data_IF_504124522218
#
_entry.id   IF_504124522218
#
_cell.length_a   1.000
_cell.length_b   1.000
_cell.length_c   1.000
_cell.angle_alpha   90.00
_cell.angle_beta   90.00
_cell.angle_gamma   90.00
#
_symmetry.space_group_name_H-M   'P 1'
#
loop_
_entity.id
_entity.type
_entity.pdbx_description
1 polymer ?
#
# COMPACT_ATOMS: atom_id res chain seq x y z
N UNK A 1 42.25 79.32 -29.86
CA UNK A 1 40.67 79.36 -30.76
C UNK A 1 40.49 78.75 -31.15
N UNK A 2 39.76 77.79 -31.39
CA UNK A 2 39.20 76.33 -32.01
C UNK A 2 38.80 76.46 -33.82
N UNK A 3 39.15 75.58 -34.74
CA UNK A 3 38.06 76.11 -36.21
C UNK A 3 37.10 76.75 -36.17
N UNK A 4 36.09 76.24 -35.50
CA UNK A 4 34.76 76.86 -35.47
C UNK A 4 34.67 77.81 -35.10
N UNK A 5 35.51 78.17 -33.94
CA UNK A 5 35.84 80.06 -33.69
C UNK A 5 36.22 81.07 -34.45
N UNK A 6 37.38 80.65 -35.43
CA UNK A 6 37.59 80.96 -36.30
C UNK A 6 37.10 81.48 -37.26
N UNK A 7 36.52 80.56 -37.77
CA UNK A 7 35.34 80.69 -38.72
C UNK A 7 33.73 81.38 -38.87
N UNK A 8 33.69 81.62 -37.53
CA UNK A 8 32.66 82.01 -37.11
C UNK A 8 33.32 83.61 -36.75
N UNK A 9 34.50 84.04 -36.31
CA UNK A 9 34.88 85.17 -36.76
C UNK A 9 35.47 85.65 -37.85
N UNK A 10 35.46 84.68 -38.94
CA UNK A 10 35.85 84.92 -40.47
C UNK A 10 34.22 85.48 -41.15
N UNK A 11 33.34 84.81 -40.63
CA UNK A 11 31.72 85.24 -40.91
C UNK A 11 31.70 86.67 -40.50
N UNK A 12 32.05 86.91 -39.22
CA UNK A 12 31.89 88.22 -38.51
C UNK A 12 32.43 89.27 -39.00
N UNK A 13 33.59 88.95 -39.52
CA UNK A 13 34.34 89.75 -40.91
C UNK A 13 34.08 90.30 -42.21
N UNK A 14 33.22 89.21 -42.59
CA UNK A 14 32.63 89.22 -43.98
C UNK A 14 31.41 90.17 -43.88
N UNK A 15 30.44 89.58 -42.46
CA UNK A 15 28.81 90.36 -42.80
C UNK A 15 29.25 92.15 -41.59
N UNK A 16 30.52 92.03 -41.83
CA UNK A 16 30.79 93.80 -40.81
C UNK A 16 31.70 94.61 -42.05
N UNK A 17 31.91 93.70 -43.08
CA UNK A 17 32.23 94.81 -44.24
C UNK A 17 31.85 95.73 -44.49
N UNK A 18 32.47 96.89 -44.85
CA UNK A 18 32.20 98.36 -45.71
C UNK A 18 32.27 97.86 -47.01
N UNK A 19 30.53 98.01 -47.57
CA UNK A 19 30.42 98.12 -49.21
C UNK A 19 31.40 98.80 -49.52
N UNK A 20 31.73 98.60 -51.01
CA UNK A 20 31.89 99.66 -51.93
C UNK A 20 31.49 100.44 -52.68
N UNK A 21 31.38 101.57 -52.76
CA UNK A 21 30.24 102.00 -53.66
C UNK A 21 30.52 101.87 -55.26
N UNK A 22 29.48 101.74 -56.10
CA UNK A 22 29.20 100.87 -57.14
C UNK A 22 29.59 99.86 -57.44
N UNK A 23 29.78 99.38 -56.84
CA UNK A 23 30.35 97.46 -57.32
C UNK A 23 29.16 96.10 -56.45
N UNK A 24 28.43 96.17 -56.60
CA UNK A 24 28.19 94.88 -56.36
C UNK A 24 28.55 93.80 -55.64
N UNK A 25 27.86 93.64 -54.36
CA UNK A 25 28.59 92.03 -54.00
C UNK A 25 30.24 92.73 -53.49
N UNK A 26 31.09 93.53 -53.08
CA UNK A 26 32.35 93.59 -53.02
C UNK A 26 32.24 94.56 -51.81
N UNK A 27 33.01 94.09 -50.51
CA UNK A 27 33.28 94.59 -49.45
C UNK A 27 35.06 95.37 -49.12
N UNK A 28 35.01 96.07 -48.32
CA UNK A 28 36.29 96.43 -48.32
C UNK A 28 36.76 95.53 -47.02
N UNK A 29 37.72 94.61 -46.80
CA UNK A 29 38.18 93.92 -45.83
C UNK A 29 40.00 94.61 -45.21
N UNK A 30 39.94 94.05 -43.92
CA UNK A 30 41.48 94.42 -43.85
C UNK A 30 42.36 93.01 -43.97
N UNK A 31 42.64 93.10 -45.30
CA UNK A 31 43.83 92.13 -45.46
C UNK A 31 44.76 91.26 -44.43
N UNK A 32 45.38 92.17 -43.32
CA UNK A 32 46.38 91.49 -42.86
C UNK A 32 45.55 90.81 -41.75
N UNK A 33 44.71 91.02 -41.28
CA UNK A 33 43.31 90.91 -39.95
C UNK A 33 42.50 89.00 -40.98
N UNK A 34 42.74 89.16 -42.20
CA UNK A 34 41.70 87.94 -42.93
C UNK A 34 43.26 86.97 -43.24
N UNK A 35 44.37 87.86 -43.51
CA UNK A 35 45.24 86.53 -43.50
C UNK A 35 45.65 86.52 -42.63
N UNK A 36 46.03 86.67 -40.75
CA UNK A 36 46.13 86.08 -39.17
C UNK A 36 45.00 85.33 -39.33
N UNK A 37 44.01 85.17 -39.58
CA UNK A 37 42.87 84.44 -39.27
C UNK A 37 43.49 82.94 -40.67
N UNK A 38 43.26 83.32 -41.53
CA UNK A 38 43.81 82.03 -42.60
C UNK A 38 44.88 81.18 -41.68
N UNK A 39 45.99 81.78 -42.10
CA UNK A 39 47.36 81.16 -40.93
C UNK A 39 47.09 80.67 -40.02
N UNK A 40 46.18 81.18 -38.76
CA UNK A 40 45.82 80.20 -37.81
C UNK A 40 44.87 79.05 -38.24
N UNK A 41 44.01 78.99 -39.31
CA UNK A 41 43.33 78.25 -39.43
C UNK A 41 44.16 77.23 -40.39
N UNK A 42 45.06 77.80 -41.09
CA UNK A 42 45.96 76.39 -41.72
C UNK A 42 47.10 76.07 -40.99
N UNK A 43 47.56 76.64 -39.83
CA UNK A 43 48.33 75.89 -38.57
C UNK A 43 47.14 75.06 -37.62
N UNK A 44 45.99 75.16 -37.65
CA UNK A 44 45.43 74.59 -35.96
C UNK A 44 44.70 73.41 -36.69
N UNK A 45 43.60 73.48 -37.84
CA UNK A 45 43.07 72.72 -38.58
C UNK A 45 43.68 71.27 -39.12
N UNK A 46 44.53 71.39 -39.17
CA UNK A 46 45.26 70.01 -39.65
C UNK A 46 45.80 69.22 -38.14
N UNK A 47 45.95 70.05 -37.11
CA UNK A 47 46.08 69.09 -35.49
C UNK A 47 44.87 69.23 -35.25
N UNK A 48 44.27 69.48 -35.14
CA UNK A 48 42.68 68.99 -34.70
C UNK A 48 41.50 68.27 -35.12
N UNK A 49 41.99 67.90 -36.59
CA UNK A 49 41.48 66.91 -37.54
C UNK A 49 42.53 65.76 -36.91
N UNK A 50 44.04 66.18 -36.57
CA UNK A 50 44.63 64.84 -36.57
C UNK A 50 44.43 64.15 -34.74
N UNK A 51 44.02 64.98 -34.35
CA UNK A 51 43.28 64.93 -32.43
C UNK A 51 42.10 64.29 -32.88
N UNK A 52 40.96 64.69 -32.98
CA UNK A 52 39.84 64.25 -33.97
C UNK A 52 40.12 63.20 -34.14
N UNK A 53 40.91 62.33 -34.85
CA UNK A 53 40.72 61.05 -35.76
C UNK A 53 41.93 60.06 -34.80
N UNK A 54 42.46 60.69 -33.68
CA UNK A 54 43.37 59.64 -32.53
C UNK A 54 42.32 59.42 -31.26
N UNK A 55 41.33 60.19 -31.55
CA UNK A 55 40.33 60.31 -30.51
C UNK A 55 39.36 58.93 -31.05
N UNK A 56 38.85 59.21 -32.60
CA UNK A 56 37.95 58.15 -33.12
C UNK A 56 38.77 56.98 -33.03
N UNK A 57 40.28 56.69 -33.48
CA UNK A 57 41.01 55.56 -33.35
C UNK A 57 40.91 55.35 -31.57
N UNK A 58 40.79 56.17 -30.52
CA UNK A 58 40.68 55.67 -29.35
C UNK A 58 39.51 55.22 -28.46
N UNK A 59 38.31 55.62 -29.57
CA UNK A 59 37.26 55.15 -29.14
C UNK A 59 36.32 53.79 -29.94
N UNK A 60 37.20 53.59 -31.08
CA UNK A 60 36.69 52.27 -31.56
C UNK A 60 37.75 50.70 -30.99
N UNK A 61 38.72 51.53 -30.19
CA UNK A 61 39.58 50.41 -29.55
C UNK A 61 39.14 49.90 -28.49
N UNK A 62 38.69 50.99 -27.76
CA UNK A 62 37.57 50.88 -26.31
C UNK A 62 36.16 49.75 -26.82
N UNK A 63 35.88 50.70 -27.58
CA UNK A 63 34.21 49.75 -28.19
C UNK A 63 34.71 48.36 -28.19
N UNK A 64 35.58 48.06 -29.37
CA UNK A 64 36.08 46.49 -29.78
C UNK A 64 36.68 45.77 -28.60
N UNK A 65 37.41 46.01 -27.28
CA UNK A 65 37.94 45.92 -26.18
C UNK A 65 36.45 45.82 -24.97
N UNK A 66 35.83 46.56 -24.92
CA UNK A 66 34.18 46.20 -24.42
C UNK A 66 33.44 45.33 -25.25
N UNK A 67 33.22 45.17 -26.27
CA UNK A 67 32.76 44.05 -27.36
C UNK A 67 33.18 42.77 -26.89
N UNK A 68 34.56 42.75 -26.48
CA UNK A 68 35.61 41.75 -26.16
C UNK A 68 34.88 40.83 -25.13
N UNK A 69 35.22 41.66 -24.29
CA UNK A 69 35.26 41.45 -22.83
C UNK A 69 33.83 41.15 -22.45
N UNK A 70 32.52 41.83 -22.82
CA UNK A 70 30.90 41.06 -22.95
C UNK A 70 31.02 39.75 -23.53
N UNK A 71 32.02 39.52 -24.38
CA UNK A 71 31.70 38.19 -25.44
C UNK A 71 32.20 37.30 -24.50
N UNK A 72 33.60 37.71 -23.66
CA UNK A 72 34.29 36.43 -22.93
C UNK A 72 32.93 36.50 -21.72
N UNK A 73 32.43 37.37 -20.73
CA UNK A 73 31.56 37.15 -19.99
C UNK A 73 30.16 36.34 -20.41
N UNK A 74 29.75 36.20 -21.47
CA UNK A 74 28.59 35.76 -22.00
C UNK A 74 29.16 34.01 -22.05
N UNK A 75 30.01 34.05 -23.02
CA UNK A 75 30.82 32.44 -22.71
C UNK A 75 30.96 31.96 -21.35
N UNK A 76 31.59 33.08 -20.22
CA UNK A 76 31.60 32.43 -18.98
C UNK A 76 30.21 32.02 -18.45
N UNK A 77 29.75 33.10 -18.09
CA UNK A 77 28.02 32.42 -17.31
C UNK A 77 27.44 31.06 -18.25
N UNK A 78 27.21 30.94 -19.71
CA UNK A 78 26.89 30.22 -20.52
C UNK A 78 27.44 28.83 -19.57
N UNK A 79 28.81 28.84 -19.90
CA UNK A 79 29.37 27.44 -19.18
C UNK A 79 28.92 27.36 -17.56
N UNK A 80 29.09 28.29 -17.24
CA UNK A 80 28.41 27.97 -15.44
C UNK A 80 27.19 27.53 -15.96
N UNK A 81 26.46 28.30 -16.30
CA UNK A 81 24.91 27.54 -16.37
C UNK A 81 24.54 26.52 -17.03
N UNK A 82 25.29 26.10 -18.30
CA UNK A 82 25.18 24.57 -18.98
C UNK A 82 25.80 23.82 -17.49
N UNK A 83 26.78 23.90 -17.11
CA UNK A 83 27.15 23.06 -15.46
C UNK A 83 26.14 22.84 -14.75
N UNK A 84 25.72 24.16 -14.19
CA UNK A 84 24.76 23.96 -13.24
C UNK A 84 23.36 23.10 -13.44
N UNK A 85 22.89 23.63 -14.82
CA UNK A 85 21.65 22.71 -15.45
C UNK A 85 21.67 21.10 -15.43
N UNK A 86 22.98 20.85 -15.78
CA UNK A 86 23.44 19.60 -15.60
C UNK A 86 23.73 18.75 -14.11
N UNK A 87 24.06 19.70 -13.36
CA UNK A 87 24.10 19.08 -12.34
C UNK A 87 22.57 19.31 -11.24
N UNK A 88 21.95 19.87 -12.08
CA UNK A 88 20.45 20.26 -11.33
C UNK A 88 19.75 18.93 -11.86
N UNK A 89 20.19 18.24 -13.15
CA UNK A 89 19.51 17.14 -13.79
C UNK A 89 19.45 16.32 -13.29
N UNK A 90 21.40 16.23 -13.41
CA UNK A 90 21.31 15.05 -12.11
C UNK A 90 20.67 14.49 -10.80
N UNK A 91 20.49 15.99 -9.76
CA UNK A 91 19.89 15.52 -8.70
C UNK A 91 18.82 15.06 -8.84
N UNK A 92 17.86 15.93 -9.97
CA UNK A 92 16.67 15.27 -10.32
C UNK A 92 16.25 13.99 -10.62
N UNK A 93 16.91 13.30 -11.46
CA UNK A 93 16.91 11.93 -12.31
C UNK A 93 17.43 10.96 -10.57
N UNK A 94 18.36 11.24 -10.07
CA UNK A 94 18.92 10.49 -8.83
C UNK A 94 17.76 10.52 -7.75
N UNK A 95 17.16 11.74 -7.82
CA UNK A 95 15.55 12.05 -7.10
C UNK A 95 14.80 10.86 -7.06
N UNK A 96 14.37 10.88 -8.58
CA UNK A 96 13.47 10.15 -9.15
C UNK A 96 14.03 8.48 -9.03
N UNK A 97 14.66 8.15 -9.36
CA UNK A 97 15.19 6.50 -9.02
C UNK A 97 15.12 6.50 -7.78
N UNK A 98 15.69 7.22 -6.66
CA UNK A 98 14.91 6.70 -5.33
C UNK A 98 13.56 7.07 -5.25
N UNK A 99 13.33 7.92 -5.36
CA UNK A 99 11.13 7.64 -5.20
C UNK A 99 10.70 6.67 -6.10
N UNK A 100 11.22 6.26 -6.70
CA UNK A 100 10.49 5.02 -7.92
C UNK A 100 10.79 3.63 -6.85
N UNK A 101 12.22 3.35 -6.51
CA UNK A 101 12.32 2.39 -5.99
C UNK A 101 11.41 2.04 -4.29
N UNK A 102 11.74 3.44 -3.52
CA UNK A 102 10.53 3.32 -2.56
C UNK A 102 9.29 3.40 -3.18
N UNK A 103 8.66 4.04 -3.73
CA UNK A 103 7.27 3.16 -4.46
C UNK A 103 6.92 1.85 -5.21
N UNK A 104 8.13 1.19 -5.62
CA UNK A 104 7.77 -0.57 -6.08
C UNK A 104 8.25 -0.70 -4.57
N UNK A 105 8.62 -1.18 -3.59
CA UNK A 105 8.48 -1.51 -2.63
C UNK A 105 7.40 -1.38 -1.87
N UNK A 106 6.64 0.14 -1.81
CA UNK A 106 5.39 0.35 -0.88
C UNK A 106 4.09 -0.99 -2.05
N UNK A 107 4.25 -0.40 -2.91
CA UNK A 107 3.36 -1.42 -3.70
C UNK A 107 3.48 -2.78 -3.58
N UNK A 108 4.83 -4.02 -3.65
CA UNK A 108 4.75 -4.52 -3.23
C UNK A 108 4.76 -5.50 -1.83
N UNK A 109 4.98 -4.38 -1.08
CA UNK A 109 4.42 -4.51 0.32
C UNK A 109 3.06 -4.56 0.49
N UNK A 110 1.84 -3.65 0.04
CA UNK A 110 1.05 -3.34 -0.48
C UNK A 110 0.12 -4.42 -0.87
N UNK A 111 0.83 -5.45 -2.22
CA UNK A 111 0.31 -6.53 -2.70
C UNK A 111 0.21 -8.02 -1.67
N UNK A 112 1.54 -8.04 -1.23
CA UNK A 112 1.60 -9.03 -0.12
C UNK A 112 0.72 -8.65 1.08
N UNK A 113 0.34 -7.77 1.66
CA UNK A 113 -1.16 -7.90 2.46
C UNK A 113 -2.72 -8.03 1.94
N UNK A 114 -2.76 -7.80 0.49
CA UNK A 114 -3.54 -7.82 0.05
C UNK A 114 -4.11 -9.01 -0.09
N UNK A 115 -3.01 -9.75 -0.53
CA UNK A 115 -3.06 -11.46 -0.76
C UNK A 115 -3.14 -12.10 0.79
N UNK A 116 -2.19 -12.16 1.07
CA UNK A 116 -1.86 -12.36 2.75
C UNK A 116 -3.37 -12.52 3.92
N UNK A 117 -4.51 -11.21 2.80
CA UNK A 117 -5.25 -11.07 3.79
C UNK A 117 -6.60 -12.00 3.43
N UNK A 118 -6.79 -11.83 1.70
CA UNK A 118 -7.22 -12.75 1.51
C UNK A 118 -7.26 -14.46 1.57
N UNK A 119 -5.95 -14.55 1.82
CA UNK A 119 -5.81 -16.17 1.74
C UNK A 119 -6.25 -16.22 3.25
N UNK A 120 -5.81 -15.15 4.11
CA UNK A 120 -6.37 -15.43 6.11
C UNK A 120 -7.65 -15.41 5.68
N UNK A 121 -8.58 -14.65 4.67
CA UNK A 121 -10.00 -14.69 4.96
C UNK A 121 -10.60 -16.30 4.48
N UNK A 122 -9.77 -16.89 3.13
CA UNK A 122 -10.44 -18.18 2.60
C UNK A 122 -10.10 -19.11 3.50
N UNK A 123 -8.95 -18.96 4.26
CA UNK A 123 -8.70 -20.08 5.58
C UNK A 123 -9.41 -20.01 6.42
N UNK A 124 -9.98 -18.79 6.82
CA UNK A 124 -11.25 -18.64 8.23
C UNK A 124 -12.42 -18.83 7.79
N UNK A 125 -13.05 -19.02 6.30
CA UNK A 125 -14.33 -19.40 5.79
C UNK A 125 -14.69 -20.72 5.66
N UNK A 126 -12.74 -21.57 4.79
CA UNK A 126 -12.84 -22.87 5.17
C UNK A 126 -12.97 -23.86 6.59
N UNK A 127 -11.90 -23.30 7.21
CA UNK A 127 -12.46 -23.64 8.70
C UNK A 127 -13.20 -23.87 9.03
N UNK A 128 -13.90 -22.65 9.03
CA UNK A 128 -15.26 -22.26 9.64
C UNK A 128 -16.51 -23.75 8.90
N UNK A 129 -16.43 -23.45 7.64
CA UNK A 129 -16.91 -24.61 7.10
C UNK A 129 -17.01 -26.15 7.39
N UNK A 130 -15.09 -26.48 7.69
CA UNK A 130 -14.77 -27.73 8.08
C UNK A 130 -15.56 -27.95 9.33
N UNK A 131 -15.55 -27.07 10.56
CA UNK A 131 -15.94 -27.32 12.00
C UNK A 131 -17.60 -27.14 11.50
N UNK A 132 -17.87 -26.65 11.19
CA UNK A 132 -19.85 -26.87 11.20
C UNK A 132 -19.91 -28.18 10.45
N UNK A 133 -19.60 -28.85 9.64
CA UNK A 133 -19.97 -30.22 9.37
C UNK A 133 -18.99 -31.03 10.10
N UNK A 134 -18.09 -31.08 10.72
CA UNK A 134 -17.37 -31.46 11.73
C UNK A 134 -18.57 -31.84 13.22
N UNK A 135 -19.17 -30.50 13.50
CA UNK A 135 -20.09 -30.26 14.52
C UNK A 135 -21.42 -31.23 14.20
N UNK A 136 -21.99 -30.59 12.59
CA UNK A 136 -22.98 -31.53 12.52
C UNK A 136 -23.07 -33.34 12.05
N UNK A 137 -21.46 -33.82 11.75
CA UNK A 137 -21.39 -35.04 12.01
C UNK A 137 -21.48 -35.98 13.36
N UNK A 138 -20.73 -35.12 14.26
CA UNK A 138 -20.74 -35.39 15.24
C UNK A 138 -21.89 -35.28 16.32
N UNK A 139 -23.01 -34.22 16.03
CA UNK A 139 -24.17 -34.22 16.45
C UNK A 139 -25.08 -35.96 15.89
N UNK A 140 -24.97 -36.34 14.65
CA UNK A 140 -25.67 -37.07 14.06
C UNK A 140 -25.21 -38.48 14.59
N UNK A 141 -23.79 -38.48 14.60
CA UNK A 141 -23.61 -40.13 15.53
C UNK A 141 -23.65 -40.05 16.93
N UNK A 142 -23.72 -39.15 17.82
CA UNK A 142 -23.98 -38.72 18.85
C UNK A 142 -25.99 -39.62 18.95
N UNK A 143 -26.62 -38.94 18.36
CA UNK A 143 -27.91 -39.18 18.39
C UNK A 143 -28.38 -40.49 17.74
N UNK A 144 -27.44 -41.48 16.94
CA UNK A 144 -27.60 -42.86 16.08
C UNK A 144 -26.97 -43.89 17.66
N UNK A 145 -25.67 -43.20 18.18
CA UNK A 145 -25.36 -44.20 19.35
C UNK A 145 -26.64 -43.90 20.39
N UNK A 146 -26.96 -42.79 20.72
CA UNK A 146 -28.04 -43.14 22.19
C UNK A 146 -29.70 -44.06 21.34
N UNK A 147 -29.18 -43.51 19.94
CA UNK A 147 -31.06 -44.34 19.64
C UNK A 147 -30.63 -45.73 19.52
N UNK A 148 -29.62 -46.12 19.46
CA UNK A 148 -28.87 -47.81 19.28
C UNK A 148 -28.87 -48.46 20.54
N UNK A 149 -28.24 -47.57 21.32
CA UNK A 149 -28.08 -48.04 22.90
C UNK A 149 -29.56 -47.83 23.56
N UNK A 150 -30.22 -47.09 23.61
CA UNK A 150 -31.92 -47.12 23.91
C UNK A 150 -32.90 -48.30 23.62
N UNK A 151 -32.47 -48.77 21.73
CA UNK A 151 -33.07 -49.97 21.61
C UNK A 151 -32.16 -50.93 22.11
N UNK A 152 -31.11 -51.84 22.72
CA UNK A 152 -30.41 -52.59 23.03
C UNK A 152 -30.83 -52.61 24.37
N UNK A 153 -31.39 -51.73 25.47
CA UNK A 153 -32.04 -51.44 26.72
C UNK A 153 -33.20 -52.02 26.46
N UNK A 154 -33.95 -51.18 25.92
CA UNK A 154 -35.55 -52.15 26.03
C UNK A 154 -35.29 -53.72 25.51
N UNK A 155 -34.32 -54.05 24.78
CA UNK A 155 -34.16 -55.61 24.47
C UNK A 155 -33.56 -56.25 25.23
N UNK A 156 -33.01 -55.77 26.07
CA UNK A 156 -32.03 -56.53 27.32
C UNK A 156 -33.40 -56.44 28.23
N UNK A 157 -34.31 -55.16 29.02
CA UNK A 157 -35.35 -55.23 29.51
C UNK A 157 -36.45 -56.38 29.17
N UNK A 158 -36.65 -56.40 27.78
CA UNK A 158 -37.94 -57.13 27.60
C UNK A 158 -37.40 -59.14 27.81
N UNK A 159 -36.02 -59.01 27.24
CA UNK A 159 -35.62 -60.60 27.70
C UNK A 159 -35.07 -61.16 29.13
N UNK A 160 -34.75 -59.69 29.95
CA UNK A 160 -34.98 -60.18 31.32
C UNK A 160 -36.44 -60.60 31.77
N UNK A 161 -37.36 -59.62 31.92
CA UNK A 161 -38.77 -59.62 31.99
C UNK A 161 -39.06 -61.47 31.31
N UNK A 162 -38.96 -61.80 30.07
CA UNK A 162 -39.39 -62.62 29.88
C UNK A 162 -38.76 -63.78 30.43
N UNK A 163 -37.58 -63.89 30.72
CA UNK A 163 -36.81 -65.06 31.08
C UNK A 163 -37.28 -65.19 33.14
N UNK A 164 -37.41 -63.68 33.83
CA UNK A 164 -37.81 -63.98 34.87
C UNK A 164 -38.95 -64.70 35.17
N UNK A 165 -40.29 -63.77 34.40
CA UNK A 165 -41.54 -65.00 34.42
C UNK A 165 -41.41 -66.37 34.33
N UNK A 166 -40.28 -66.78 32.94
CA UNK A 166 -40.34 -68.52 32.77
C UNK A 166 -40.03 -68.87 34.18
N UNK A 167 -38.88 -68.28 34.70
CA UNK A 167 -38.23 -68.87 35.64
C UNK A 167 -39.08 -68.78 37.05
N UNK A 168 -40.08 -68.18 36.97
CA UNK A 168 -40.98 -67.98 38.17
C UNK A 168 -42.44 -69.30 37.77
N UNK A 169 -42.31 -69.20 36.79
CA UNK A 169 -43.90 -69.94 36.05
C UNK A 169 -43.33 -71.66 36.46
N UNK A 170 -41.85 -71.61 35.80
CA UNK A 170 -41.06 -72.76 36.05
C UNK A 170 -40.69 -73.46 37.92
N UNK A 171 -40.74 -72.54 38.12
CA UNK A 171 -40.66 -72.55 39.96
C UNK A 171 -41.82 -73.28 40.45
N UNK A 172 -42.77 -72.50 40.39
CA UNK A 172 -44.31 -72.39 40.59
C UNK A 172 -44.30 -73.86 40.01
N UNK A 173 -44.49 -74.50 39.32
CA UNK A 173 -44.85 -75.63 38.48
C UNK A 173 -44.18 -76.84 39.22
N UNK A 174 -42.65 -76.80 39.15
CA UNK A 174 -41.79 -77.67 40.10
C UNK A 174 -42.86 -77.90 41.33
N UNK A 175 -42.59 -76.46 42.17
CA UNK A 175 -43.23 -76.28 43.98
C UNK A 175 -44.55 -77.30 43.73
N UNK A 176 -45.48 -77.09 42.64
CA UNK A 176 -46.51 -77.79 42.99
C UNK A 176 -46.21 -79.28 42.68
N UNK A 177 -45.26 -79.79 41.58
CA UNK A 177 -45.28 -81.61 41.60
C UNK A 177 -44.85 -81.86 42.94
N UNK A 178 -43.69 -81.15 43.45
CA UNK A 178 -43.35 -81.40 44.67
C UNK A 178 -44.63 -81.50 45.63
N UNK A 179 -45.17 -80.60 46.16
CA UNK A 179 -46.29 -80.80 47.13
C UNK A 179 -47.39 -81.99 46.56
N UNK A 180 -48.03 -81.90 45.26
CA UNK A 180 -48.49 -83.47 45.09
C UNK A 180 -48.06 -84.74 45.35
N UNK A 181 -46.57 -84.63 44.70
CA UNK A 181 -45.83 -86.03 45.18
C UNK A 181 -45.62 -86.12 46.72
N UNK A 182 -45.81 -85.22 47.63
CA UNK A 182 -45.77 -85.34 48.90
C UNK A 182 -46.76 -85.83 49.74
N UNK A 183 -48.04 -84.76 49.15
CA UNK A 183 -49.58 -85.02 49.32
C UNK A 183 -49.84 -86.70 49.01
N UNK A 184 -49.63 -87.44 47.64
CA UNK A 184 -49.89 -88.82 47.50
C UNK A 184 -48.68 -89.55 48.61
N UNK A 185 -47.61 -89.67 48.98
CA UNK A 185 -46.82 -90.11 49.94
C UNK A 185 -47.43 -90.34 51.25
N UNK A 186 -47.96 -89.07 51.47
CA UNK A 186 -48.55 -89.18 53.18
C UNK A 186 -49.58 -89.87 52.80
N UNK A 187 -50.70 -89.72 51.72
CA UNK A 187 -52.35 -90.54 51.53
C UNK A 187 -51.19 -91.77 51.77
N UNK A 188 -50.57 -92.45 50.93
CA UNK A 188 -50.01 -93.56 51.20
C UNK A 188 -49.73 -94.45 52.61
N UNK A 189 -48.67 -93.44 53.02
CA UNK A 189 -48.51 -93.60 54.40
C UNK A 189 -49.95 -93.60 55.42
N UNK A 190 -50.64 -92.85 55.79
CA UNK A 190 -51.93 -92.54 55.92
C UNK A 190 -52.83 -93.70 56.11
N UNK A 191 -53.18 -94.50 54.53
CA UNK A 191 -53.79 -95.83 54.27
C UNK A 191 -53.58 -96.77 55.19
N UNK A 192 -51.89 -96.83 55.13
CA UNK A 192 -51.20 -98.13 55.15
C UNK A 192 -51.18 -97.77 56.88
N UNK A 193 -51.49 -97.04 57.53
CA UNK A 193 -51.68 -96.70 59.36
C UNK A 193 -52.96 -97.46 59.37
N UNK A 194 -54.00 -96.65 58.63
CA UNK A 194 -55.84 -96.95 58.66
C UNK A 194 -56.02 -98.88 58.63
N UNK A 195 -55.51 -99.12 57.51
CA UNK A 195 -54.99 -101.02 57.30
C UNK A 195 -54.48 -101.54 59.06
N UNK A 196 -53.45 -100.56 59.08
CA UNK A 196 -53.02 -101.07 60.27
C UNK A 196 -53.50 -100.90 61.62
N UNK A 197 -54.63 -100.18 61.85
CA UNK A 197 -55.07 -99.84 63.13
C UNK A 197 -56.75 -101.17 62.66
N UNK A 198 -56.88 -101.00 61.37
CA UNK A 198 -58.54 -101.84 60.98
C UNK A 198 -57.64 -103.59 61.42
N UNK A 199 -56.38 -104.00 61.31
CA UNK A 199 -56.15 -105.05 61.17
C UNK A 199 -56.18 -105.34 62.95
N UNK A 200 -55.27 -104.30 63.78
CA UNK A 200 -55.94 -104.21 65.11
C UNK A 200 -56.97 -104.61 65.88
N UNK A 201 -57.88 -103.96 65.28
CA UNK A 201 -59.47 -104.01 65.59
C UNK A 201 -59.90 -104.83 65.31
N UNK A 202 -59.92 -106.03 64.01
CA UNK A 202 -59.93 -107.26 63.90
C UNK A 202 -59.63 -108.37 64.52
N UNK A 203 -58.57 -107.74 65.26
CA UNK A 203 -57.35 -108.96 66.28
C UNK A 203 -58.56 -108.86 67.88
N UNK A 204 -58.64 -107.95 67.67
CA UNK A 204 -59.68 -107.54 69.02
C UNK A 204 -60.47 -108.14 68.97
N UNK A 205 -61.58 -107.81 68.48
CA UNK A 205 -63.05 -108.29 67.88
C UNK A 205 -62.51 -109.69 68.02
N UNK A 206 -62.23 -110.66 67.56
CA UNK A 206 -61.65 -112.12 67.35
C UNK A 206 -61.19 -112.68 68.78
N UNK A 207 -60.85 -111.93 69.18
CA UNK A 207 -60.42 -112.23 71.23
C UNK A 207 -61.44 -111.86 71.83
N UNK A 208 -62.70 -111.50 71.45
CA UNK A 208 -64.23 -111.41 71.91
C UNK A 208 -65.16 -112.65 72.10
N UNK A 209 -64.76 -113.16 70.63
CA UNK A 209 -65.68 -114.36 70.74
C UNK A 209 -65.34 -115.55 70.84
#
# INVERSE_FOLDING_TARGET
>A
MNSVEMIEQLKSMILGTTRVPGLKNRGMVDLDSLMDIVDELEKNLPVEIQESNEILKQKDSIVKSAMMEASRMRDEVQKEMNIQKVDAQKEVDAMMLKANDEYELKISHSEVMAEATKRAEELSQETQNDCSQLKLDAENDSKRIIEDAQKKEKQILMTADKSSKEKKDGADQYAREILFHLEDKLSSQLNQIRLGIDSLTEIKEIKIS
#
